data_IF_902520811767
#
_entry.id   IF_902520811767
#
_cell.length_a   1.000
_cell.length_b   1.000
_cell.length_c   1.000
_cell.angle_alpha   90.00
_cell.angle_beta   90.00
_cell.angle_gamma   90.00
#
_symmetry.space_group_name_H-M   'P 1'
#
loop_
_entity.id
_entity.type
_entity.pdbx_description
1 polymer ?
#
# COMPACT_ATOMS: atom_id res chain seq x y z
N UNK A 1 9.77 -0.68 -7.08
CA UNK A 1 10.57 -1.71 -6.02
C UNK A 1 11.42 -2.66 -7.28
N UNK A 2 12.66 -2.66 -6.56
CA UNK A 2 13.60 -3.48 -7.37
C UNK A 2 13.81 -4.76 -7.05
N UNK A 3 12.73 -5.33 -6.40
CA UNK A 3 12.47 -6.90 -5.71
C UNK A 3 11.71 -7.13 -6.95
N UNK A 4 11.61 -8.37 -7.58
CA UNK A 4 11.16 -8.89 -8.33
C UNK A 4 9.80 -9.53 -7.73
N UNK A 5 10.40 -9.98 -6.67
CA UNK A 5 8.91 -10.68 -5.59
C UNK A 5 8.13 -10.38 -4.98
N UNK A 6 8.49 -9.10 -4.73
CA UNK A 6 7.58 -7.80 -4.28
C UNK A 6 6.66 -7.37 -5.55
N UNK A 7 6.78 -7.66 -6.64
CA UNK A 7 6.34 -6.88 -7.94
C UNK A 7 5.18 -8.10 -7.75
N UNK A 8 5.73 -9.40 -7.78
CA UNK A 8 4.97 -10.41 -7.58
C UNK A 8 3.71 -10.36 -6.47
N UNK A 9 4.34 -10.24 -5.48
CA UNK A 9 2.97 -9.70 -4.26
C UNK A 9 2.32 -8.93 -4.31
N UNK A 10 2.56 -7.88 -5.07
CA UNK A 10 1.70 -6.55 -5.46
C UNK A 10 0.49 -7.01 -6.10
N UNK A 11 0.95 -7.62 -7.12
CA UNK A 11 -0.08 -8.25 -8.47
C UNK A 11 -0.86 -9.22 -7.70
N UNK A 12 -0.42 -9.71 -6.57
CA UNK A 12 -1.74 -10.72 -5.75
C UNK A 12 -2.50 -9.94 -4.84
N UNK A 13 -2.26 -8.84 -4.51
CA UNK A 13 -2.65 -8.47 -3.35
C UNK A 13 -3.66 -7.32 -4.27
N UNK A 14 -3.51 -6.52 -5.53
CA UNK A 14 -3.77 -5.24 -6.08
C UNK A 14 -4.90 -5.67 -7.17
N UNK A 15 -5.86 -4.85 -7.77
CA UNK A 15 -6.22 -5.21 -9.07
C UNK A 15 -5.59 -5.06 -9.69
N UNK A 16 -5.51 -6.05 -11.06
CA UNK A 16 -4.64 -6.06 -12.25
C UNK A 16 -5.59 -5.38 -13.24
N UNK A 17 -4.83 -3.82 -13.39
CA UNK A 17 -5.53 -3.51 -14.96
C UNK A 17 -5.26 -4.07 -16.26
N UNK A 18 -6.21 -3.63 -17.02
CA UNK A 18 -6.33 -4.35 -18.55
C UNK A 18 -4.96 -3.84 -19.32
N UNK A 19 -4.72 -4.64 -20.00
CA UNK A 19 -3.73 -3.32 -20.79
C UNK A 19 -4.05 -1.99 -21.59
N UNK A 20 -5.38 -2.26 -21.51
CA UNK A 20 -6.37 -0.89 -22.16
C UNK A 20 -5.97 -0.06 -21.29
N UNK A 21 -6.24 -0.42 -19.70
CA UNK A 21 -6.43 0.50 -18.82
C UNK A 21 -5.24 1.46 -18.08
N UNK A 22 -4.05 0.22 -18.79
CA UNK A 22 -2.35 0.76 -18.62
C UNK A 22 -2.54 1.81 -19.50
N UNK A 23 -3.01 1.98 -20.83
CA UNK A 23 -2.32 2.87 -21.58
C UNK A 23 -2.46 4.49 -21.19
N UNK A 24 -3.52 4.73 -20.84
CA UNK A 24 -3.90 6.25 -20.13
C UNK A 24 -3.84 6.10 -18.77
N UNK A 25 -3.09 5.25 -17.54
CA UNK A 25 -3.05 5.11 -16.48
C UNK A 25 -2.26 6.22 -15.57
N UNK A 26 -2.85 6.91 -14.94
CA UNK A 26 -2.13 8.00 -14.26
C UNK A 26 -2.27 7.60 -12.86
N UNK A 27 -1.05 7.63 -11.56
CA UNK A 27 -1.43 6.84 -10.68
C UNK A 27 -1.82 8.07 -10.11
N UNK A 28 -2.51 7.70 -8.89
CA UNK A 28 -3.12 9.09 -7.86
C UNK A 28 -1.96 8.59 -7.07
N UNK A 29 -1.69 7.87 -6.08
CA UNK A 29 -0.51 7.84 -5.55
C UNK A 29 0.61 6.70 -5.72
N UNK A 30 1.69 6.72 -5.43
CA UNK A 30 3.14 6.10 -6.02
C UNK A 30 3.95 5.50 -5.08
N UNK A 31 3.82 4.49 -4.78
CA UNK A 31 4.87 3.74 -3.44
C UNK A 31 6.25 3.41 -4.22
N UNK A 32 7.31 3.68 -3.29
CA UNK A 32 8.26 3.74 -3.69
C UNK A 32 9.09 2.74 -2.74
N UNK A 33 9.49 1.45 -2.86
CA UNK A 33 9.88 0.34 -1.86
C UNK A 33 11.40 0.23 -2.46
N UNK A 34 12.10 0.91 -1.26
CA UNK A 34 13.92 0.47 -1.60
C UNK A 34 14.44 -0.42 -0.51
N UNK A 35 14.35 -1.28 -0.71
CA UNK A 35 14.58 -2.78 0.20
C UNK A 35 16.22 -2.37 0.93
N UNK A 36 16.58 -2.62 0.07
CA UNK A 36 18.06 -2.06 0.25
C UNK A 36 18.98 -0.56 0.57
N UNK A 37 18.19 0.06 0.19
CA UNK A 37 18.48 1.25 0.99
C UNK A 37 17.83 1.39 2.26
N UNK A 38 19.42 2.21 3.65
CA UNK A 38 18.99 2.21 4.39
C UNK A 38 19.33 3.67 4.72
N UNK A 39 18.01 3.95 5.68
CA UNK A 39 18.08 5.36 6.31
C UNK A 39 19.10 6.10 7.27
N UNK A 40 20.01 7.34 7.10
CA UNK A 40 20.63 7.23 8.19
C UNK A 40 19.42 8.16 9.36
N UNK A 41 19.56 7.57 10.32
CA UNK A 41 18.87 8.35 11.44
C UNK A 41 19.54 9.56 12.20
N UNK A 42 20.32 9.75 11.97
CA UNK A 42 20.81 11.54 12.45
C UNK A 42 20.79 12.44 11.01
N UNK A 43 21.17 11.83 9.70
CA UNK A 43 20.88 12.58 8.67
C UNK A 43 19.58 13.03 8.15
N UNK A 44 18.62 11.87 8.27
CA UNK A 44 17.21 11.85 7.67
C UNK A 44 15.91 11.92 8.68
N UNK A 45 16.60 12.02 10.34
CA UNK A 45 15.73 12.19 11.36
C UNK A 45 14.67 10.97 11.72
N UNK A 46 14.85 9.95 11.10
CA UNK A 46 14.15 8.47 11.10
C UNK A 46 14.56 8.17 12.77
N UNK A 47 13.91 7.35 13.22
CA UNK A 47 13.91 6.36 14.39
C UNK A 47 14.85 5.09 14.21
N UNK A 48 15.15 4.73 12.90
CA UNK A 48 16.01 3.37 12.71
C UNK A 48 16.73 3.82 11.02
N UNK A 49 17.14 2.65 10.45
CA UNK A 49 17.63 2.73 9.06
C UNK A 49 16.20 2.31 8.58
N UNK A 50 15.73 1.12 9.43
CA UNK A 50 13.91 1.03 8.26
C UNK A 50 12.92 2.44 8.40
N UNK A 51 12.73 3.06 7.44
CA UNK A 51 11.42 4.24 7.42
C UNK A 51 10.36 3.93 6.47
N UNK A 52 8.98 3.97 7.11
CA UNK A 52 7.90 3.92 6.32
C UNK A 52 6.94 5.58 6.78
N UNK A 53 7.50 6.07 5.31
CA UNK A 53 6.84 7.63 5.49
C UNK A 53 5.64 7.62 4.24
N UNK A 54 4.87 8.55 4.59
CA UNK A 54 3.32 8.40 3.79
C UNK A 54 3.73 10.40 3.93
N UNK A 55 3.69 11.10 2.26
CA UNK A 55 3.24 12.07 2.54
C UNK A 55 2.03 12.24 1.10
N UNK A 56 0.84 12.99 1.97
CA UNK A 56 -0.66 12.67 1.92
C UNK A 56 -0.78 14.20 0.70
N UNK A 57 0.30 15.53 0.68
CA UNK A 57 0.24 15.95 -0.10
C UNK A 57 0.71 15.51 -1.59
N UNK A 58 2.14 15.01 -1.49
CA UNK A 58 2.63 14.23 -3.20
C UNK A 58 1.56 13.24 -3.18
N UNK A 59 0.81 12.50 -2.60
CA UNK A 59 0.60 11.13 -2.47
C UNK A 59 1.48 10.21 -2.93
N UNK A 60 2.09 10.22 -2.25
CA UNK A 60 3.61 9.61 -1.95
C UNK A 60 3.71 8.61 -0.42
N UNK A 61 4.11 7.27 -0.54
CA UNK A 61 4.87 6.48 0.05
C UNK A 61 6.62 6.19 -0.33
N UNK A 62 7.19 6.25 1.16
CA UNK A 62 8.88 5.84 0.39
C UNK A 62 8.90 4.58 1.89
N UNK A 63 9.17 3.35 1.17
CA UNK A 63 9.38 2.47 2.23
C UNK A 63 11.12 2.01 2.01
N UNK A 64 11.81 1.99 3.18
CA UNK A 64 13.17 1.71 2.78
C UNK A 64 13.96 0.96 3.90
N UNK A 65 14.80 0.09 4.10
CA UNK A 65 15.44 -0.71 4.92
C UNK A 65 14.87 -2.01 5.72
N UNK A 66 13.55 -2.48 4.51
CA UNK A 66 12.86 -3.78 5.27
C UNK A 66 13.12 -4.05 3.48
N UNK A 67 12.81 -5.77 3.73
CA UNK A 67 12.66 -7.11 2.55
C UNK A 67 11.09 -7.40 2.79
N UNK A 68 10.22 -6.50 3.52
CA UNK A 68 8.78 -7.32 4.39
C UNK A 68 7.88 -6.45 3.07
N UNK A 69 8.07 -7.05 2.14
CA UNK A 69 6.73 -6.68 1.01
C UNK A 69 5.59 -6.24 1.27
N UNK A 70 5.04 -6.73 2.74
CA UNK A 70 3.74 -6.16 3.55
C UNK A 70 3.57 -5.03 3.67
N UNK A 71 4.86 -4.29 3.81
CA UNK A 71 4.79 -2.80 4.03
C UNK A 71 3.97 -1.88 2.78
N UNK A 72 4.35 -2.59 1.38
CA UNK A 72 3.49 -2.24 0.29
C UNK A 72 1.76 -2.16 0.27
N UNK A 73 1.41 -3.08 1.07
CA UNK A 73 -0.29 -3.42 1.68
C UNK A 73 -0.45 -2.51 2.85
N UNK A 74 0.46 -2.64 3.61
CA UNK A 74 -0.30 -1.92 4.76
C UNK A 74 -0.09 -0.21 4.66
N UNK A 75 1.15 0.40 4.21
CA UNK A 75 0.95 1.62 3.77
C UNK A 75 -0.52 2.29 3.08
N UNK A 76 -0.80 1.27 2.04
CA UNK A 76 -1.78 1.61 1.76
C UNK A 76 -3.28 2.09 2.34
N UNK A 77 -2.77 0.68 3.21
CA UNK A 77 -4.36 0.47 4.20
C UNK A 77 -3.97 1.49 5.04
N UNK A 78 -2.90 1.97 5.28
CA UNK A 78 -3.07 3.18 6.30
C UNK A 78 -3.58 4.90 5.64
N UNK A 79 -3.50 4.69 4.24
CA UNK A 79 -3.88 5.78 3.29
C UNK A 79 -5.30 5.30 3.44
N UNK A 80 -5.64 4.53 3.24
CA UNK A 80 -7.26 3.94 3.25
C UNK A 80 -8.13 4.38 4.52
N UNK A 81 -7.53 4.12 5.54
CA UNK A 81 -7.82 4.23 6.74
C UNK A 81 -7.75 6.03 7.47
N UNK A 82 -6.92 6.60 6.41
CA UNK A 82 -6.86 8.39 7.07
C UNK A 82 -8.19 8.68 5.60
N UNK A 83 -8.25 8.43 4.55
CA UNK A 83 -9.29 9.09 3.18
C UNK A 83 -10.24 8.19 3.13
N UNK A 84 -11.14 7.41 3.44
CA UNK A 84 -12.28 6.44 3.02
C UNK A 84 -13.37 7.07 4.38
N UNK A 85 -12.94 7.32 5.71
CA UNK A 85 -13.68 7.70 6.74
C UNK A 85 -14.42 8.91 6.11
N UNK A 86 -13.23 9.86 5.85
CA UNK A 86 -13.92 11.07 5.34
C UNK A 86 -15.05 11.41 3.67
N UNK A 87 -15.03 10.19 3.31
CA UNK A 87 -16.09 9.62 2.11
C UNK A 87 -17.26 9.10 2.36
N UNK A 88 -17.15 8.49 3.75
CA UNK A 88 -18.66 7.87 4.50
C UNK A 88 -17.95 6.07 4.20
N UNK A 89 -16.90 5.91 4.19
CA UNK A 89 -16.75 4.48 3.90
C UNK A 89 -15.52 4.13 5.11
N UNK A 90 -16.35 3.12 5.52
CA UNK A 90 -15.53 2.23 6.90
C UNK A 90 -14.32 1.39 6.74
N UNK A 91 -12.76 1.75 6.58
CA UNK A 91 -12.50 0.31 5.88
C UNK A 91 -11.71 -0.27 7.00
N UNK A 92 -11.62 -1.40 6.49
CA UNK A 92 -11.64 -3.07 7.74
C UNK A 92 -10.65 -3.62 7.23
N UNK A 93 -9.63 -4.22 8.22
CA UNK A 93 -8.50 -4.98 7.55
C UNK A 93 -9.40 -6.67 8.47
N UNK A 94 -10.10 -7.25 7.31
CA UNK A 94 -10.83 -8.17 7.40
C UNK A 94 -10.66 -8.90 6.30
N UNK A 95 -11.78 -10.45 6.16
CA UNK A 95 -12.56 -10.98 5.78
C UNK A 95 -13.85 -10.96 5.33
N UNK A 96 -14.15 -10.88 3.84
CA UNK A 96 -15.28 -10.92 3.73
C UNK A 96 -15.87 -11.73 2.79
N UNK A 97 -17.20 -12.32 2.97
CA UNK A 97 -18.01 -13.27 2.07
C UNK A 97 -19.40 -12.45 1.80
N UNK A 98 -19.60 -12.86 0.47
CA UNK A 98 -21.00 -12.57 -0.02
C UNK A 98 -21.75 -13.93 -0.10
N UNK A 99 -23.01 -14.56 0.57
CA UNK A 99 -23.93 -15.44 0.39
C UNK A 99 -24.61 -15.14 -1.21
N UNK A 100 -25.40 -16.48 -1.32
CA UNK A 100 -26.48 -15.99 -2.56
C UNK A 100 -27.72 -15.39 -2.28
N UNK A 101 -27.73 -15.19 -1.45
CA UNK A 101 -29.19 -14.25 -1.13
C UNK A 101 -28.30 -12.74 -1.04
N UNK A 102 -27.05 -12.36 -0.91
CA UNK A 102 -26.76 -11.16 -0.76
C UNK A 102 -26.15 -10.55 0.51
N UNK A 103 -26.47 -11.42 1.82
CA UNK A 103 -26.00 -11.53 2.94
C UNK A 103 -25.01 -11.42 2.84
N UNK A 104 -24.00 -10.70 4.14
CA UNK A 104 -22.45 -10.36 4.03
C UNK A 104 -22.00 -10.99 4.91
N UNK A 105 -20.99 -11.64 5.61
CA UNK A 105 -20.34 -11.85 6.75
C UNK A 105 -18.61 -11.36 6.81
N UNK A 106 -18.50 -11.03 7.52
CA UNK A 106 -17.09 -10.14 7.86
C UNK A 106 -16.54 -11.09 9.07
N UNK A 107 -15.05 -10.98 8.87
CA UNK A 107 -14.35 -11.79 9.72
C UNK A 107 -12.65 -11.37 10.01
N UNK A 108 -13.09 -10.58 11.47
CA UNK A 108 -11.80 -9.58 11.25
C UNK A 108 -11.07 -10.58 13.06
#
# INVERSE_FOLDING_TARGET
>A
TEKAWHSLFARCLFLRPTTEQLRDFTPEWTILHASDFHADPAADGTKSETCVALDFEQKLVVACGTHYAGEIKKSVFTVMNYLLPQRGVFPMHCSANVGPAGDVALFF
#
